data_IF_445943335370
#
_entry.id   IF_445943335370
#
_cell.length_a   1.000
_cell.length_b   1.000
_cell.length_c   1.000
_cell.angle_alpha   90.00
_cell.angle_beta   90.00
_cell.angle_gamma   90.00
#
_symmetry.space_group_name_H-M   'P 1'
#
loop_
_entity.id
_entity.type
_entity.pdbx_description
1 polymer ?
#
# COMPACT_ATOMS: atom_id res chain seq x y z
N UNK A 1 36.37 -39.76 30.56
CA UNK A 1 35.64 -38.91 31.05
C UNK A 1 34.84 -37.94 29.51
N UNK A 2 34.02 -38.73 28.91
CA UNK A 2 33.51 -37.77 27.98
C UNK A 2 32.56 -36.82 27.91
N UNK A 3 32.99 -35.40 27.86
CA UNK A 3 32.28 -34.15 28.10
C UNK A 3 30.58 -34.45 27.14
N UNK A 4 30.08 -33.72 27.82
CA UNK A 4 28.50 -33.38 26.82
C UNK A 4 29.02 -32.83 25.81
N UNK A 5 28.40 -32.65 24.57
CA UNK A 5 27.63 -31.80 23.36
C UNK A 5 27.55 -30.49 23.77
N UNK A 6 28.00 -29.60 23.62
CA UNK A 6 27.80 -28.20 24.03
C UNK A 6 26.34 -27.98 22.93
N UNK A 7 24.78 -27.67 24.00
CA UNK A 7 24.07 -27.49 22.96
C UNK A 7 24.04 -25.40 22.88
N UNK A 8 24.37 -25.84 21.44
CA UNK A 8 24.00 -24.29 20.48
C UNK A 8 22.49 -23.20 21.21
N UNK A 9 22.60 -22.22 21.07
CA UNK A 9 21.32 -21.68 21.59
C UNK A 9 20.41 -21.49 20.22
N UNK A 10 19.56 -21.88 19.72
CA UNK A 10 18.81 -21.45 18.58
C UNK A 10 18.62 -20.32 18.92
N UNK A 11 18.86 -19.36 18.24
CA UNK A 11 18.20 -18.05 18.47
C UNK A 11 17.05 -18.00 17.59
N UNK A 12 16.50 -18.02 18.44
CA UNK A 12 14.60 -18.33 17.40
C UNK A 12 14.37 -16.68 17.43
N UNK A 13 14.74 -16.02 15.73
CA UNK A 13 14.35 -14.71 15.71
C UNK A 13 12.68 -14.66 15.82
N UNK A 14 12.24 -14.03 16.90
CA UNK A 14 11.04 -13.93 16.64
C UNK A 14 10.64 -12.40 16.37
N UNK A 15 11.11 -12.00 15.06
CA UNK A 15 10.34 -10.89 14.59
C UNK A 15 10.42 -10.68 12.80
N UNK A 16 9.46 -11.60 12.88
CA UNK A 16 8.50 -11.77 11.45
C UNK A 16 7.27 -11.81 11.72
N UNK A 17 7.07 -10.51 12.58
CA UNK A 17 5.68 -9.97 12.61
C UNK A 17 5.49 -9.64 11.11
N UNK A 18 4.24 -10.00 10.61
CA UNK A 18 3.76 -9.88 9.67
C UNK A 18 3.38 -8.21 9.33
N UNK A 19 4.41 -7.33 9.15
CA UNK A 19 4.42 -6.08 8.66
C UNK A 19 3.44 -5.91 7.43
N UNK A 20 1.94 -5.37 8.20
CA UNK A 20 1.03 -5.05 7.08
C UNK A 20 1.87 -3.79 7.09
N UNK A 21 2.11 -3.92 5.42
CA UNK A 21 3.14 -2.87 4.79
C UNK A 21 1.76 -0.95 5.31
N UNK A 22 2.28 -0.62 6.38
CA UNK A 22 1.46 1.09 6.57
C UNK A 22 1.61 1.93 5.54
N UNK A 23 0.58 2.25 4.65
CA UNK A 23 0.71 3.18 3.98
C UNK A 23 -0.14 4.83 4.70
N UNK A 24 0.59 5.33 4.91
CA UNK A 24 0.15 6.98 5.39
C UNK A 24 -0.58 7.49 5.23
N UNK A 25 -0.66 7.24 3.40
CA UNK A 25 -1.22 8.60 2.55
C UNK A 25 -2.47 7.77 2.45
N UNK A 26 -2.50 6.77 2.52
CA UNK A 26 -4.13 5.83 2.49
C UNK A 26 -5.19 6.26 3.94
N UNK A 27 -4.29 5.91 5.28
CA UNK A 27 -4.48 6.37 6.45
C UNK A 27 -5.27 7.53 6.57
N UNK A 28 -4.27 8.59 5.90
CA UNK A 28 -4.61 9.82 5.74
C UNK A 28 -6.34 10.36 5.16
N UNK A 29 -6.75 8.90 4.30
CA UNK A 29 -7.92 9.52 3.41
C UNK A 29 -8.99 8.40 4.16
N UNK A 30 -8.45 7.22 5.05
CA UNK A 30 -9.73 6.06 6.04
C UNK A 30 -10.82 7.07 6.49
N UNK A 31 -11.06 7.47 7.20
CA UNK A 31 -12.02 8.50 8.05
C UNK A 31 -12.88 9.27 6.86
N UNK A 32 -12.57 9.62 5.31
CA UNK A 32 -13.31 10.23 4.70
C UNK A 32 -14.90 9.50 4.66
N UNK A 33 -16.03 9.91 4.90
CA UNK A 33 -17.06 9.62 4.22
C UNK A 33 -17.37 9.56 3.07
N UNK A 34 -17.49 8.15 2.12
CA UNK A 34 -17.71 8.15 1.19
C UNK A 34 -19.29 8.17 1.06
N UNK A 35 -19.71 9.47 0.64
CA UNK A 35 -21.12 10.25 -0.26
C UNK A 35 -21.34 9.68 -1.28
N UNK A 36 -20.54 9.09 -2.04
CA UNK A 36 -20.96 8.99 -3.59
C UNK A 36 -22.09 7.78 -3.48
N UNK A 37 -23.23 7.95 -4.69
CA UNK A 37 -24.28 7.06 -4.74
C UNK A 37 -24.43 5.68 -4.50
N UNK A 38 -25.17 4.89 -3.97
CA UNK A 38 -24.67 3.28 -4.14
C UNK A 38 -25.49 2.85 -5.58
N UNK A 39 -24.27 3.52 -6.81
CA UNK A 39 -24.58 2.85 -7.94
C UNK A 39 -23.16 2.06 -8.65
N UNK A 40 -22.96 1.10 -9.53
CA UNK A 40 -22.46 0.78 -9.99
C UNK A 40 -20.89 -0.24 -8.62
N UNK A 41 -19.88 0.21 -9.62
CA UNK A 41 -18.79 -0.32 -9.03
C UNK A 41 -18.05 0.34 -8.38
N UNK A 42 -17.50 0.42 -7.12
CA UNK A 42 -17.35 1.12 -6.76
C UNK A 42 -15.72 1.12 -6.38
N UNK A 43 -14.37 1.93 -6.28
CA UNK A 43 -13.48 1.58 -5.98
C UNK A 43 -13.12 2.37 -4.49
N UNK A 44 -12.42 1.91 -4.18
CA UNK A 44 -11.41 2.20 -3.12
C UNK A 44 -11.06 3.54 -2.70
N UNK A 45 -12.35 4.76 -2.14
CA UNK A 45 -12.18 6.41 -1.86
C UNK A 45 -10.50 6.65 -1.58
N UNK A 46 -10.46 6.06 -0.50
CA UNK A 46 -8.82 6.46 -0.16
C UNK A 46 -7.79 6.09 -0.98
N UNK A 47 -7.74 4.68 -1.87
CA UNK A 47 -7.12 4.64 -2.97
C UNK A 47 -6.66 5.78 -3.80
N UNK A 48 -8.28 5.87 -4.33
CA UNK A 48 -8.17 7.04 -5.74
C UNK A 48 -7.82 8.24 -5.15
N UNK A 49 -7.88 9.01 -3.79
CA UNK A 49 -7.13 10.15 -3.33
C UNK A 49 -5.98 10.20 -3.23
N UNK A 50 -5.38 8.89 -2.72
CA UNK A 50 -3.57 8.63 -2.92
C UNK A 50 -2.99 8.92 -4.19
N UNK A 51 -3.67 8.21 -4.76
CA UNK A 51 -3.60 8.52 -5.87
C UNK A 51 -3.85 9.54 -7.15
N UNK A 52 -4.51 10.38 -6.62
CA UNK A 52 -4.55 11.90 -7.26
C UNK A 52 -3.81 12.57 -6.82
N UNK A 53 -3.68 12.31 -5.27
CA UNK A 53 -2.64 13.25 -4.80
C UNK A 53 -1.33 12.98 -5.40
N UNK A 54 -0.82 11.99 -5.44
CA UNK A 54 0.68 11.56 -5.96
C UNK A 54 1.18 11.73 -7.54
N UNK A 55 -0.14 11.90 -8.24
CA UNK A 55 -0.18 12.28 -9.53
C UNK A 55 -0.40 13.89 -9.58
N UNK A 56 -0.83 14.80 -9.07
CA UNK A 56 -0.88 16.40 -8.63
C UNK A 56 0.68 16.52 -7.92
N UNK A 57 0.90 15.94 -7.16
CA UNK A 57 2.67 16.10 -6.55
C UNK A 57 3.64 16.16 -7.19
N UNK A 58 3.49 15.22 -8.28
CA UNK A 58 4.29 14.60 -9.44
C UNK A 58 4.50 16.16 -10.35
N UNK A 59 3.11 16.74 -10.19
CA UNK A 59 3.29 18.11 -11.54
C UNK A 59 2.36 17.54 -12.43
N UNK A 60 1.44 16.49 -12.52
CA UNK A 60 0.41 16.05 -13.41
C UNK A 60 -1.05 17.40 -13.47
N UNK A 61 -0.90 17.76 -14.32
CA UNK A 61 -2.13 18.66 -14.60
C UNK A 61 -3.04 17.96 -15.28
N UNK A 62 -4.22 18.18 -14.98
CA UNK A 62 -6.19 17.49 -15.40
C UNK A 62 -5.83 16.50 -15.88
N UNK A 63 -7.01 15.40 -16.55
CA UNK A 63 -7.38 14.15 -15.80
C UNK A 63 -6.48 12.86 -17.01
N UNK A 64 -6.34 13.98 -18.17
CA UNK A 64 -5.60 13.00 -19.54
C UNK A 64 -4.13 12.86 -19.06
N UNK A 65 -3.11 13.68 -18.05
CA UNK A 65 -1.52 13.87 -17.63
C UNK A 65 -1.45 12.38 -16.31
N UNK A 66 -2.79 12.64 -15.74
CA UNK A 66 -2.82 11.89 -14.58
C UNK A 66 -3.12 10.13 -14.94
N UNK A 67 -3.80 10.34 -15.97
CA UNK A 67 -4.00 8.82 -16.90
C UNK A 67 -2.72 8.57 -17.25
N UNK A 68 -2.45 9.07 -17.97
CA UNK A 68 -0.92 8.74 -18.37
C UNK A 68 0.19 8.18 -17.29
N UNK A 69 0.11 9.08 -16.42
CA UNK A 69 1.03 9.17 -15.50
C UNK A 69 1.07 7.76 -14.55
N UNK A 70 -0.30 7.47 -14.55
CA UNK A 70 -0.72 6.55 -13.61
C UNK A 70 -0.85 4.68 -14.75
N UNK A 71 -0.76 5.05 -16.12
CA UNK A 71 -0.50 4.06 -17.15
C UNK A 71 0.90 4.44 -16.87
N UNK A 72 1.61 5.02 -16.98
CA UNK A 72 3.40 5.10 -17.08
C UNK A 72 3.95 4.06 -15.75
N UNK A 73 3.50 4.02 -14.34
CA UNK A 73 3.82 3.43 -13.15
C UNK A 73 2.76 2.52 -12.51
N UNK A 74 1.73 2.14 -13.48
CA UNK A 74 0.97 0.62 -12.93
C UNK A 74 1.56 -0.36 -12.32
N UNK A 75 2.01 -1.06 -12.79
CA UNK A 75 2.87 -1.89 -12.23
C UNK A 75 3.53 -1.88 -10.70
N UNK A 76 3.90 -0.44 -10.58
CA UNK A 76 5.16 -0.34 -9.15
C UNK A 76 3.83 0.46 -8.33
N UNK A 77 2.60 0.66 -8.95
CA UNK A 77 1.66 1.19 -7.98
C UNK A 77 0.90 0.02 -7.52
N UNK A 78 0.63 -1.19 -8.46
CA UNK A 78 0.00 -1.85 -7.75
C UNK A 78 0.58 -2.85 -6.75
N UNK A 79 1.98 -3.05 -7.29
CA UNK A 79 3.78 -3.22 -6.29
C UNK A 79 2.83 -3.02 -4.25
N UNK A 80 3.00 -1.35 -4.52
CA UNK A 80 3.26 -0.39 -3.15
C UNK A 80 1.92 -0.79 -2.65
N UNK A 81 0.62 -0.20 -3.54
CA UNK A 81 -0.33 -0.28 -2.64
C UNK A 81 -1.39 -1.71 -2.50
N UNK A 82 -0.93 -2.90 -3.46
CA UNK A 82 -1.73 -4.09 -3.77
C UNK A 82 -3.28 -3.94 -3.20
N UNK A 83 -3.76 -3.36 -3.80
CA UNK A 83 -5.25 -3.26 -4.08
C UNK A 83 -6.15 -4.41 -4.35
N UNK A 84 -7.38 -4.20 -3.53
CA UNK A 84 -8.36 -5.25 -3.43
C UNK A 84 -8.67 -5.76 -4.54
N UNK A 85 -9.29 -6.70 -5.42
CA UNK A 85 -9.61 -6.88 -6.64
C UNK A 85 -11.20 -6.51 -7.08
#
# INVERSE_FOLDING_TARGET
>A
MHLPPTSTPVVIDSRLEPTTEHIEILEAFSDLPDVRRSAGKRHHMALCLALFTLAVTAGNRGFLAIGDWLACYRCDLIAIFNPPK
#
